data_IF_873839518092
#
_entry.id   IF_873839518092
#
_cell.length_a   1.000
_cell.length_b   1.000
_cell.length_c   1.000
_cell.angle_alpha   90.00
_cell.angle_beta   90.00
_cell.angle_gamma   90.00
#
_symmetry.space_group_name_H-M   'P 1'
#
loop_
_entity.id
_entity.type
_entity.pdbx_description
1 polymer ?
#
# COMPACT_ATOMS: atom_id res chain seq x y z
N UNK A 1 4.60 -21.30 -6.75
CA UNK A 1 5.87 -20.22 -6.53
C UNK A 1 6.90 -20.73 -5.27
N UNK A 2 7.85 -20.37 -4.49
CA UNK A 2 8.30 -20.59 -3.82
C UNK A 2 8.57 -19.65 -3.41
N UNK A 3 8.24 -19.64 -1.69
CA UNK A 3 7.80 -18.58 -0.91
C UNK A 3 9.48 -18.45 -0.78
N UNK A 4 9.30 -16.82 -1.09
CA UNK A 4 10.82 -16.11 -0.94
C UNK A 4 11.15 -16.26 0.64
N UNK A 5 12.25 -16.61 1.08
CA UNK A 5 13.07 -16.41 2.53
C UNK A 5 12.71 -14.92 2.80
N UNK A 6 12.27 -14.46 4.03
CA UNK A 6 12.05 -13.48 4.39
C UNK A 6 13.55 -12.71 4.45
N UNK A 7 13.71 -11.84 3.81
CA UNK A 7 14.66 -10.72 3.65
C UNK A 7 14.82 -10.30 4.93
N UNK A 8 16.66 -10.22 5.28
CA UNK A 8 16.92 -9.41 6.59
C UNK A 8 16.49 -8.03 6.25
N UNK A 9 16.15 -7.38 7.88
CA UNK A 9 15.87 -5.99 8.02
C UNK A 9 17.30 -5.17 8.01
N UNK A 10 17.60 -3.93 7.31
CA UNK A 10 18.76 -3.54 6.89
C UNK A 10 19.23 -3.30 8.03
N UNK A 11 18.80 -3.40 9.88
CA UNK A 11 19.17 -2.85 11.41
C UNK A 11 19.92 -4.27 11.60
N UNK A 12 19.71 -5.31 10.56
CA UNK A 12 20.19 -6.62 11.28
C UNK A 12 21.81 -6.77 10.48
N UNK A 13 22.27 -6.19 9.60
CA UNK A 13 23.17 -6.12 9.06
C UNK A 13 24.19 -4.40 8.89
N UNK A 14 23.31 -3.98 9.94
CA UNK A 14 24.00 -2.55 10.63
C UNK A 14 24.86 -2.99 11.86
N UNK A 15 26.35 -2.84 11.57
CA UNK A 15 27.81 -3.05 12.28
C UNK A 15 27.80 -1.75 13.16
N UNK A 16 27.81 -0.49 12.27
CA UNK A 16 28.69 0.52 12.55
C UNK A 16 27.69 1.92 13.31
N UNK A 17 26.10 0.85 13.26
CA UNK A 17 25.30 1.97 13.87
C UNK A 17 25.00 3.49 13.39
N UNK A 18 24.76 2.99 11.73
CA UNK A 18 23.93 3.68 10.77
C UNK A 18 22.65 3.82 10.56
N UNK A 19 21.78 2.96 10.77
CA UNK A 19 20.28 2.53 10.68
C UNK A 19 19.62 2.64 11.91
N UNK A 20 18.68 3.95 11.51
CA UNK A 20 17.31 3.80 12.34
C UNK A 20 16.12 3.02 11.82
N UNK A 21 15.61 2.27 12.45
CA UNK A 21 14.25 1.97 11.99
C UNK A 21 12.97 2.00 12.59
N UNK A 22 12.34 2.19 11.50
CA UNK A 22 10.59 2.67 12.18
C UNK A 22 9.95 1.33 11.95
N UNK A 23 9.23 1.41 12.79
CA UNK A 23 8.28 0.40 12.49
C UNK A 23 5.94 1.11 13.06
N UNK A 24 5.30 0.61 13.36
CA UNK A 24 4.07 0.59 13.44
C UNK A 24 3.13 -0.26 13.60
N UNK A 25 2.33 -0.54 14.80
CA UNK A 25 1.68 -1.59 14.84
C UNK A 25 0.49 -0.89 13.76
N UNK A 26 0.14 -0.03 13.15
CA UNK A 26 -1.06 0.44 12.24
C UNK A 26 -1.55 -0.60 11.51
N UNK A 27 -0.48 -1.74 10.71
CA UNK A 27 -0.90 -2.84 10.07
C UNK A 27 -0.90 -3.78 10.24
N UNK A 28 -0.31 -4.00 11.64
CA UNK A 28 -0.03 -5.49 11.85
C UNK A 28 -1.25 -5.41 13.15
N UNK A 29 -1.75 -4.67 13.68
CA UNK A 29 -2.61 -4.48 14.80
C UNK A 29 -3.58 -4.28 14.42
N UNK A 30 -4.08 -2.36 14.86
CA UNK A 30 -5.33 -1.13 14.50
C UNK A 30 -4.34 -0.21 14.07
N UNK A 31 -4.52 0.23 13.34
CA UNK A 31 -4.58 1.79 12.86
C UNK A 31 -5.18 2.56 13.51
N UNK A 32 -5.62 2.87 14.10
CA UNK A 32 -6.65 3.92 15.54
C UNK A 32 -5.75 3.67 16.69
N UNK A 33 -4.72 2.67 17.19
CA UNK A 33 -4.24 3.18 18.23
C UNK A 33 -2.74 4.36 17.81
N UNK A 34 -2.48 4.82 16.86
CA UNK A 34 -1.69 5.28 16.22
C UNK A 34 -0.27 5.42 17.10
N UNK A 35 0.10 4.48 17.26
CA UNK A 35 1.54 4.13 17.95
C UNK A 35 2.35 3.29 17.02
N UNK A 36 3.39 3.95 16.56
CA UNK A 36 4.68 3.60 15.82
C UNK A 36 6.08 3.26 17.00
N UNK A 37 6.77 3.02 16.51
CA UNK A 37 8.41 2.99 17.44
C UNK A 37 9.50 3.23 16.75
N UNK A 38 10.84 3.60 16.88
CA UNK A 38 11.97 3.48 16.52
C UNK A 38 12.72 2.89 16.82
N UNK A 39 14.10 2.54 16.38
CA UNK A 39 14.98 1.74 17.02
C UNK A 39 16.09 2.78 16.55
N UNK A 40 17.10 3.36 17.02
CA UNK A 40 18.04 4.15 16.46
C UNK A 40 19.42 3.77 17.42
N UNK A 41 20.83 4.24 16.95
CA UNK A 41 22.05 3.91 17.39
C UNK A 41 21.83 4.92 18.94
N UNK A 42 22.00 4.36 19.69
CA UNK A 42 22.16 5.03 21.41
C UNK A 42 22.36 7.14 21.33
N UNK A 43 24.03 7.22 20.53
CA UNK A 43 24.04 8.52 20.38
C UNK A 43 22.78 8.99 19.80
N UNK A 44 22.20 8.93 19.10
CA UNK A 44 20.95 9.74 18.32
C UNK A 44 19.88 9.37 19.59
N UNK A 45 19.64 8.75 20.07
CA UNK A 45 18.29 8.59 20.87
C UNK A 45 17.70 9.66 21.35
N UNK A 46 18.92 10.25 22.36
CA UNK A 46 18.92 11.22 23.03
C UNK A 46 18.00 12.82 22.40
N UNK A 47 18.37 13.02 21.48
CA UNK A 47 18.22 13.70 20.41
C UNK A 47 16.77 13.18 19.80
N UNK A 48 16.12 12.28 19.62
CA UNK A 48 14.91 12.19 19.11
C UNK A 48 13.73 11.74 20.15
N UNK A 49 14.39 11.36 21.38
CA UNK A 49 13.39 11.92 22.64
C UNK A 49 13.27 13.24 22.53
N UNK A 50 14.12 14.32 22.59
CA UNK A 50 13.71 15.86 23.16
C UNK A 50 12.58 16.41 21.95
N UNK A 51 13.30 15.57 20.72
CA UNK A 51 12.23 16.25 19.40
C UNK A 51 10.73 15.89 19.88
N UNK A 52 10.60 14.18 20.02
CA UNK A 52 9.31 13.56 20.38
C UNK A 52 8.72 15.09 21.23
N UNK A 53 9.15 14.81 22.54
CA UNK A 53 8.38 16.22 23.60
C UNK A 53 8.24 16.95 22.82
N UNK A 54 9.14 18.37 21.94
CA UNK A 54 8.85 19.34 21.68
C UNK A 54 7.70 19.06 20.26
N UNK A 55 7.30 17.60 19.68
CA UNK A 55 6.52 17.51 18.84
C UNK A 55 5.40 17.60 19.45
N UNK A 56 4.84 16.37 20.10
CA UNK A 56 3.52 15.76 20.78
C UNK A 56 4.20 15.32 22.62
N UNK A 57 4.65 15.87 23.25
CA UNK A 57 5.24 15.17 24.55
C UNK A 57 5.50 13.92 24.68
N UNK A 58 4.14 12.71 24.05
CA UNK A 58 3.87 11.84 24.16
C UNK A 58 2.94 10.88 23.27
N UNK A 59 3.38 9.76 22.94
CA UNK A 59 1.81 9.02 22.39
C UNK A 59 1.34 8.24 23.68
N UNK A 60 -0.16 8.01 22.98
CA UNK A 60 -1.53 7.55 24.26
C UNK A 60 -0.52 6.61 24.92
N UNK A 61 -0.60 7.04 26.24
CA UNK A 61 0.05 5.63 27.63
C UNK A 61 -1.46 4.68 27.52
N UNK A 62 -2.38 4.79 27.34
CA UNK A 62 -2.80 3.94 27.12
C UNK A 62 -3.12 3.16 25.89
N UNK A 63 -2.74 3.35 24.68
CA UNK A 63 -2.48 2.90 23.61
C UNK A 63 -1.41 1.93 23.52
N UNK A 64 -0.19 2.20 24.65
CA UNK A 64 1.08 1.77 24.53
C UNK A 64 0.64 0.94 25.73
N UNK A 65 -0.11 0.83 26.41
CA UNK A 65 -0.01 -0.10 27.06
C UNK A 65 -1.32 -1.25 27.06
N UNK A 66 -2.58 -1.05 26.14
CA UNK A 66 -3.25 -1.86 25.35
C UNK A 66 -2.31 -2.40 24.63
N UNK A 67 -1.18 -2.30 23.67
CA UNK A 67 -0.63 -2.83 22.56
C UNK A 67 0.65 -4.08 23.47
N UNK A 68 1.27 -3.53 24.72
CA UNK A 68 2.04 -4.06 25.66
C UNK A 68 1.25 -5.47 25.89
N UNK A 69 -0.04 -5.69 26.49
CA UNK A 69 -0.86 -6.43 27.11
C UNK A 69 -1.47 -7.58 26.08
N UNK A 70 -1.58 -6.90 24.73
CA UNK A 70 -1.42 -7.87 23.82
C UNK A 70 -0.39 -8.53 23.47
N UNK A 71 0.59 -7.68 22.84
CA UNK A 71 1.62 -8.45 22.26
C UNK A 71 2.17 -9.86 23.43
N UNK A 72 1.64 -9.34 25.33
CA UNK A 72 2.08 -11.26 25.90
C UNK A 72 0.95 -11.95 26.10
N UNK A 73 -0.16 -11.40 25.62
CA UNK A 73 -1.18 -12.48 25.79
C UNK A 73 -1.60 -12.65 24.56
N UNK A 74 -1.43 -12.21 23.53
CA UNK A 74 -1.97 -12.96 22.13
C UNK A 74 -0.82 -13.46 21.04
N UNK A 75 -1.21 -14.58 20.23
CA UNK A 75 -0.22 -15.18 19.37
C UNK A 75 -0.38 -14.27 18.45
N UNK A 76 0.46 -13.36 18.24
CA UNK A 76 0.57 -12.41 17.57
C UNK A 76 1.03 -12.95 15.99
N UNK A 77 1.88 -14.22 15.70
CA UNK A 77 2.58 -14.71 14.55
C UNK A 77 1.53 -15.83 14.11
N UNK A 78 0.22 -16.35 14.80
CA UNK A 78 -0.51 -17.08 14.02
C UNK A 78 -1.80 -15.80 13.44
N UNK A 79 -1.86 -14.90 14.24
CA UNK A 79 -2.90 -13.67 13.49
C UNK A 79 -1.80 -12.88 12.27
N UNK A 80 -0.59 -12.76 12.45
CA UNK A 80 -0.23 -12.12 11.13
C UNK A 80 0.28 -14.24 10.04
N UNK A 81 -0.01 -14.77 10.18
CA UNK A 81 -0.09 -15.96 9.57
C UNK A 81 -1.44 -15.66 9.03
N UNK A 82 -2.57 -15.33 9.58
CA UNK A 82 -3.78 -15.30 8.98
C UNK A 82 -3.82 -14.14 8.08
N UNK A 83 -3.90 -13.17 8.54
CA UNK A 83 -3.39 -11.60 7.81
C UNK A 83 -2.53 -12.22 6.34
N UNK A 84 -1.08 -13.00 6.49
CA UNK A 84 -0.62 -12.73 5.21
C UNK A 84 -1.55 -13.89 4.17
N UNK A 85 -2.43 -14.86 4.72
CA UNK A 85 -3.28 -15.33 3.89
C UNK A 85 -4.32 -14.39 3.28
N UNK A 86 -5.21 -13.91 4.32
CA UNK A 86 -6.01 -13.44 3.80
C UNK A 86 -5.88 -12.55 2.60
N UNK A 87 -3.96 -11.50 2.88
CA UNK A 87 -3.75 -10.52 1.89
C UNK A 87 -3.35 -10.95 0.67
N UNK A 88 -2.62 -12.15 0.49
CA UNK A 88 -2.34 -12.92 -0.57
C UNK A 88 -3.69 -13.30 -1.20
N UNK A 89 -4.71 -13.90 -1.19
CA UNK A 89 -5.56 -14.31 -1.87
C UNK A 89 -6.56 -13.09 -2.47
N UNK A 90 -6.71 -11.97 -1.64
CA UNK A 90 -7.51 -10.96 -2.34
C UNK A 90 -6.36 -9.87 -3.24
N UNK A 91 -4.94 -10.09 -2.78
CA UNK A 91 -3.91 -9.85 -3.98
C UNK A 91 -4.45 -10.02 -4.95
N UNK A 92 -4.38 -12.20 -5.25
CA UNK A 92 -4.59 -12.39 -6.47
C UNK A 92 -5.64 -12.21 -7.36
N UNK A 93 -6.60 -12.70 -6.37
CA UNK A 93 -8.07 -11.85 -7.10
C UNK A 93 -8.18 -10.50 -7.55
N UNK A 94 -7.53 -9.16 -7.53
CA UNK A 94 -6.65 -8.66 -7.52
C UNK A 94 -6.36 -8.24 -9.27
N UNK A 95 -5.06 -9.13 -8.80
CA UNK A 95 -4.29 -9.66 -9.84
C UNK A 95 -4.85 -9.76 -11.44
N UNK A 96 -5.86 -10.87 -11.05
CA UNK A 96 -6.64 -11.79 -11.78
C UNK A 96 -7.73 -10.68 -12.59
N UNK A 97 -8.20 -10.22 -11.91
CA UNK A 97 -9.24 -8.98 -13.02
C UNK A 97 -8.36 -7.74 -13.48
N UNK A 98 -7.71 -7.16 -12.77
CA UNK A 98 -6.64 -6.58 -13.53
C UNK A 98 -5.92 -6.84 -14.78
N UNK A 99 -5.69 -7.57 -14.99
CA UNK A 99 -5.32 -8.93 -16.43
C UNK A 99 -6.18 -8.68 -17.20
N UNK A 100 -7.58 -9.33 -17.10
CA UNK A 100 -8.99 -9.50 -17.61
C UNK A 100 -9.84 -8.63 -17.84
N UNK A 101 -9.44 -7.23 -17.59
CA UNK A 101 -10.46 -6.06 -17.45
C UNK A 101 -9.55 -4.91 -17.78
N UNK A 102 -8.59 -4.43 -17.72
CA UNK A 102 -7.82 -3.44 -17.75
C UNK A 102 -7.49 -3.50 -19.56
N UNK A 103 -7.03 -2.10 -20.04
CA UNK A 103 -6.89 -2.22 -21.46
C UNK A 103 -5.54 -2.89 -21.45
N UNK A 104 -5.04 -3.04 -22.87
CA UNK A 104 -4.32 -3.72 -23.23
C UNK A 104 -3.02 -3.33 -23.26
N UNK A 105 -1.43 -3.38 -23.04
CA UNK A 105 -0.34 -2.43 -22.55
C UNK A 105 -0.38 -2.43 -21.08
N UNK A 106 -1.02 -2.69 -20.12
CA UNK A 106 -1.63 -2.37 -18.48
C UNK A 106 -0.24 -3.07 -18.03
N UNK A 107 0.99 -2.75 -17.41
CA UNK A 107 1.76 -3.76 -16.51
C UNK A 107 1.46 -3.66 -15.03
N UNK A 108 1.61 -4.48 -14.29
CA UNK A 108 1.80 -4.73 -12.80
C UNK A 108 2.55 -5.90 -12.74
N UNK A 109 3.20 -6.22 -11.36
CA UNK A 109 3.85 -7.02 -10.82
C UNK A 109 2.80 -7.31 -9.38
N UNK A 110 2.78 -8.77 -9.14
CA UNK A 110 2.46 -9.24 -7.56
C UNK A 110 3.36 -8.99 -6.74
N UNK A 111 3.12 -8.16 -5.25
CA UNK A 111 4.28 -7.63 -4.41
C UNK A 111 4.21 -9.12 -3.78
N UNK A 112 5.37 -9.23 -3.25
CA UNK A 112 6.07 -10.31 -2.40
C UNK A 112 5.14 -10.08 -1.27
N UNK A 113 4.68 -9.08 -0.59
CA UNK A 113 4.23 -8.55 0.45
C UNK A 113 3.47 -7.41 0.49
N UNK A 114 2.81 -6.87 2.02
CA UNK A 114 2.08 -5.47 1.50
C UNK A 114 0.88 -5.54 1.31
N UNK A 115 -0.08 -4.11 1.09
CA UNK A 115 -1.20 -3.93 0.94
C UNK A 115 -1.97 -3.34 -0.46
N UNK A 116 -0.81 -3.41 -1.34
CA UNK A 116 -1.07 -2.58 -2.26
C UNK A 116 -0.40 -3.20 -3.91
N UNK A 117 -1.11 -3.56 -5.00
CA UNK A 117 -1.02 -3.26 -6.32
C UNK A 117 -0.37 -1.62 -6.90
N UNK A 118 0.87 -1.97 -7.51
CA UNK A 118 1.36 -1.04 -8.10
C UNK A 118 0.52 -1.26 -9.00
N UNK A 119 -0.02 0.23 -10.29
CA UNK A 119 -0.11 -0.39 -11.74
C UNK A 119 -0.19 0.36 -12.43
N UNK A 120 0.64 0.45 -13.94
CA UNK A 120 1.01 1.31 -15.01
C UNK A 120 0.40 0.53 -15.87
N UNK A 121 -0.57 1.86 -16.28
CA UNK A 121 -1.53 2.20 -17.38
C UNK A 121 -0.70 2.49 -18.86
N UNK A 122 -1.42 2.11 -20.09
CA UNK A 122 -0.98 2.64 -21.48
C UNK A 122 -0.85 3.82 -21.09
N UNK A 123 0.13 4.41 -22.20
CA UNK A 123 0.47 6.14 -22.13
C UNK A 123 -0.91 6.63 -23.21
N UNK A 124 -0.86 7.72 -22.51
CA UNK A 124 -2.19 8.82 -22.75
C UNK A 124 -3.06 8.65 -21.38
N UNK A 125 -3.11 7.73 -20.84
CA UNK A 125 -4.01 8.08 -19.36
C UNK A 125 -3.54 9.27 -17.99
N UNK A 126 -4.68 9.63 -18.15
CA UNK A 126 -3.89 10.70 -17.01
C UNK A 126 -4.93 10.15 -15.49
N UNK A 127 -4.62 9.34 -14.27
CA UNK A 127 -5.06 8.91 -12.95
C UNK A 127 -5.25 9.73 -12.50
N UNK A 128 -4.68 10.64 -12.19
CA UNK A 128 -5.28 11.91 -11.53
C UNK A 128 -6.34 12.95 -12.25
N UNK A 129 -6.36 12.89 -13.62
CA UNK A 129 -7.53 13.87 -14.30
C UNK A 129 -9.49 12.51 -13.76
N UNK A 130 -8.51 11.15 -14.48
CA UNK A 130 -9.69 10.35 -14.01
C UNK A 130 -10.42 10.19 -12.92
N UNK A 131 -9.74 10.35 -11.85
CA UNK A 131 -10.41 9.64 -10.33
C UNK A 131 -11.53 10.75 -10.14
N UNK A 132 -12.21 11.50 -10.46
CA UNK A 132 -13.42 12.25 -9.90
C UNK A 132 -14.03 11.08 -10.63
N UNK A 133 -13.72 10.99 -11.98
CA UNK A 133 -14.98 9.86 -12.40
C UNK A 133 -14.56 8.41 -12.15
N UNK A 134 -13.62 8.20 -11.44
CA UNK A 134 -13.80 7.11 -10.99
C UNK A 134 -14.75 6.77 -9.49
N UNK A 135 -14.19 8.05 -8.76
CA UNK A 135 -15.27 7.93 -7.35
C UNK A 135 -16.84 8.31 -8.28
N UNK A 136 -16.93 9.34 -8.59
CA UNK A 136 -18.66 9.75 -8.55
C UNK A 136 -18.96 9.26 -9.38
N UNK A 137 -18.73 7.84 -10.52
CA UNK A 137 -19.53 7.29 -11.63
C UNK A 137 -19.05 5.93 -11.16
N UNK A 138 -18.27 5.59 -11.22
CA UNK A 138 -18.22 3.92 -11.20
C UNK A 138 -17.88 3.91 -9.23
N UNK A 139 -17.74 4.55 -8.47
CA UNK A 139 -17.50 4.29 -7.04
C UNK A 139 -16.44 3.95 -6.48
N UNK A 140 -15.41 3.99 -6.88
CA UNK A 140 -14.10 3.26 -6.62
C UNK A 140 -13.26 4.61 -6.31
N UNK A 141 -12.52 4.33 -5.75
CA UNK A 141 -11.25 5.31 -5.36
C UNK A 141 -10.13 4.38 -5.50
N UNK A 142 -8.99 4.92 -5.67
CA UNK A 142 -7.64 4.88 -5.82
C UNK A 142 -6.50 5.79 -5.42
N UNK A 143 -5.34 5.77 -5.19
CA UNK A 143 -4.27 6.85 -5.31
C UNK A 143 -3.80 6.92 -6.92
N UNK A 144 -3.72 8.02 -7.26
CA UNK A 144 -2.97 8.08 -8.27
C UNK A 144 -1.50 8.12 -8.21
N UNK A 145 -1.10 7.93 -9.08
CA UNK A 145 0.80 7.87 -9.31
C UNK A 145 1.55 8.72 -9.35
N UNK A 146 0.83 9.97 -9.96
CA UNK A 146 2.06 11.12 -10.14
C UNK A 146 2.93 11.74 -8.56
N UNK A 147 1.93 11.45 -7.57
CA UNK A 147 2.73 11.96 -6.79
C UNK A 147 3.74 11.65 -6.31
N UNK A 148 3.91 10.14 -6.31
CA UNK A 148 4.92 8.93 -5.27
C UNK A 148 6.33 9.25 -7.05
N UNK A 149 5.98 10.10 -7.87
CA UNK A 149 7.65 10.89 -8.89
C UNK A 149 8.04 12.05 -8.12
N UNK A 150 9.40 12.12 -8.59
CA UNK A 150 9.77 13.39 -7.97
C UNK A 150 9.53 14.55 -9.18
N UNK A 151 9.37 14.01 -10.27
CA UNK A 151 9.08 14.88 -11.74
C UNK A 151 7.41 14.83 -11.49
N UNK A 152 6.80 14.08 -11.10
CA UNK A 152 5.68 13.45 -11.44
C UNK A 152 5.37 13.60 -13.11
N UNK A 153 6.25 13.08 -13.66
CA UNK A 153 6.33 12.42 -15.37
C UNK A 153 5.22 11.45 -15.19
N UNK A 154 5.11 10.67 -14.80
CA UNK A 154 4.31 9.41 -14.88
C UNK A 154 2.69 9.52 -14.52
N UNK A 155 1.96 10.01 -15.41
CA UNK A 155 0.56 10.35 -15.02
C UNK A 155 0.10 9.50 -14.93
N UNK A 156 0.51 7.90 -15.37
CA UNK A 156 -0.38 6.88 -15.83
C UNK A 156 -0.31 5.69 -15.18
N UNK A 157 0.07 5.89 -13.80
CA UNK A 157 0.20 5.19 -12.71
C UNK A 157 -0.26 5.57 -11.86
N UNK A 158 -1.13 4.27 -10.83
CA UNK A 158 -2.08 4.11 -10.01
C UNK A 158 -1.51 3.21 -8.73
N UNK A 159 -2.30 3.35 -7.55
CA UNK A 159 -1.78 2.53 -6.61
C UNK A 159 -3.22 1.81 -5.93
N UNK A 160 -3.55 0.75 -6.21
CA UNK A 160 -4.66 -0.18 -5.62
C UNK A 160 -4.63 -0.99 -3.99
N UNK A 161 -5.19 -0.58 -3.56
CA UNK A 161 -5.41 -1.29 -2.24
C UNK A 161 -6.13 -2.28 -2.14
N UNK A 162 -5.72 -3.70 -1.82
CA UNK A 162 -6.88 -4.79 -1.55
C UNK A 162 -6.88 -5.18 -0.22
N UNK A 163 -6.41 -4.60 0.62
CA UNK A 163 -6.45 -5.29 2.08
C UNK A 163 -7.63 -5.26 2.98
N UNK A 164 -8.55 -4.33 2.45
CA UNK A 164 -9.88 -3.73 3.47
C UNK A 164 -11.41 -4.60 2.64
N UNK A 165 -11.11 -4.58 1.07
CA UNK A 165 -12.43 -5.48 0.35
C UNK A 165 -12.64 -6.38 0.21
N UNK A 166 -13.89 -7.21 0.50
CA UNK A 166 -13.99 -8.68 0.37
C UNK A 166 -13.82 -8.82 -1.27
N UNK A 167 -13.57 -10.09 -1.11
CA UNK A 167 -13.10 -10.36 -3.00
C UNK A 167 -14.23 -10.05 -4.17
N UNK A 168 -15.60 -10.19 -3.86
CA UNK A 168 -16.62 -9.66 -4.31
C UNK A 168 -16.50 -8.11 -4.81
N UNK A 169 -16.29 -7.48 -3.74
CA UNK A 169 -16.46 -6.17 -4.27
C UNK A 169 -14.65 -5.43 -5.02
N UNK A 170 -13.91 -6.25 -4.49
CA UNK A 170 -12.26 -5.95 -5.52
C UNK A 170 -12.86 -6.78 -7.12
N UNK A 171 -13.67 -7.42 -7.33
CA UNK A 171 -13.97 -8.36 -9.10
C UNK A 171 -14.60 -6.92 -9.38
N UNK A 172 -15.79 -6.38 -8.59
CA UNK A 172 -16.25 -5.63 -8.79
C UNK A 172 -16.01 -4.02 -9.52
N UNK A 173 -15.55 -3.70 -8.01
CA UNK A 173 -14.49 -2.61 -8.34
C UNK A 173 -13.22 -2.40 -9.15
N UNK A 174 -12.54 -3.53 -9.35
CA UNK A 174 -11.77 -3.48 -10.31
C UNK A 174 -12.15 -3.41 -11.71
N UNK A 175 -13.10 -4.52 -12.34
CA UNK A 175 -14.03 -4.49 -13.58
C UNK A 175 -14.46 -2.85 -13.94
N UNK A 176 -14.57 -2.44 -13.07
CA UNK A 176 -15.45 -1.13 -13.26
C UNK A 176 -14.53 0.00 -13.77
N UNK A 177 -13.29 -0.06 -12.83
CA UNK A 177 -12.23 0.68 -13.47
C UNK A 177 -11.55 0.36 -14.57
N UNK A 178 -11.90 -0.77 -14.80
CA UNK A 178 -10.98 -1.18 -16.18
C UNK A 178 -11.81 -0.46 -17.66
N UNK A 179 -13.44 -0.46 -17.55
CA UNK A 179 -14.35 -0.32 -18.18
C UNK A 179 -14.11 1.35 -18.68
N UNK A 180 -13.38 1.88 -17.08
CA UNK A 180 -13.49 3.38 -17.25
C UNK A 180 -12.24 3.78 -18.09
N UNK A 181 -11.01 3.34 -17.74
CA UNK A 181 -9.50 3.21 -18.57
C UNK A 181 -9.36 2.53 -19.67
N UNK A 182 -10.54 1.48 -20.32
CA UNK A 182 -10.81 1.25 -21.82
C UNK A 182 -11.23 2.18 -22.58
N UNK A 183 -12.53 3.18 -21.45
CA UNK A 183 -13.20 4.24 -22.21
C UNK A 183 -12.60 5.17 -22.81
N UNK A 184 -11.57 5.67 -21.57
CA UNK A 184 -10.92 6.86 -21.60
C UNK A 184 -10.02 6.28 -22.30
N UNK A 185 -9.23 5.68 -23.10
CA UNK A 185 -8.13 5.50 -24.14
C UNK A 185 -8.37 5.66 -25.15
N UNK A 186 -10.17 4.88 -25.01
CA UNK A 186 -10.52 5.52 -26.86
C UNK A 186 -10.66 6.44 -27.45
N UNK A 187 -10.84 7.24 -26.00
CA UNK A 187 -11.36 8.76 -26.52
C UNK A 187 -9.86 9.60 -26.88
N UNK A 188 -8.56 9.33 -26.43
CA UNK A 188 -7.48 10.09 -26.22
C UNK A 188 -7.06 9.16 -27.51
N UNK A 189 -7.03 8.24 -28.25
CA UNK A 189 -7.00 7.59 -29.62
C UNK A 189 -8.03 8.76 -30.83
N UNK A 190 -6.89 9.54 -31.73
CA UNK A 190 -7.69 10.16 -32.16
C UNK A 190 -8.13 9.03 -33.75
N UNK A 191 -9.33 9.46 -34.13
CA UNK A 191 -9.86 8.46 -35.03
C UNK A 191 -8.84 8.74 -36.10
N UNK A 192 -7.04 7.86 -36.07
CA UNK A 192 -6.66 7.89 -37.15
C UNK A 192 -6.77 6.37 -38.34
N UNK A 193 -7.84 7.23 -39.04
CA UNK A 193 -7.53 6.31 -40.56
C UNK A 193 -8.22 5.11 -40.37
N UNK A 194 -9.54 5.76 -40.96
CA UNK A 194 -10.31 4.27 -41.77
C UNK A 194 -9.99 4.93 -43.43
#
# INVERSE_FOLDING_TARGET
MQALEPQPPLASLDHEGLVISLGTFSKMLAPGLRVGWLRAPAALMRHLVVAKQATDLHSSSLAQRAISELLTRFDLEAHLATLRATYRDRCHVMADVVTASFPEGTHFECPDGGLFLWVELPRGLDTLALLTTAVTRHRVAYVPGAPFFVDRARSNTLRLNFSNCQPAAIVDGIASLGALFTEALQRELPAAAL
#
